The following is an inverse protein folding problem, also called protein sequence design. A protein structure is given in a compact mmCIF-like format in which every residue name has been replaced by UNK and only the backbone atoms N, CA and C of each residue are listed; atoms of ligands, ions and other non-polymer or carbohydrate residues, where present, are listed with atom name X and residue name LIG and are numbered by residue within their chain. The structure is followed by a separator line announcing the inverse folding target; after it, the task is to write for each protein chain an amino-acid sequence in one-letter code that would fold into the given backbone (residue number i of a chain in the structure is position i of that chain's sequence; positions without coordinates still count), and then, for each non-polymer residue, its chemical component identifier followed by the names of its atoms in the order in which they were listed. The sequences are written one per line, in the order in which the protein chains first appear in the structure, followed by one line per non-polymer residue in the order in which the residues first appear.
data_IF_537999483493
#
_entry.id   IF_537999483493
#
_cell.length_a   1.000
_cell.length_b   1.000
_cell.length_c   1.000
_cell.angle_alpha   90.00
_cell.angle_beta   90.00
_cell.angle_gamma   90.00
#
_symmetry.space_group_name_H-M   'P 1'
#
loop_
_entity.id
_entity.type
_entity.pdbx_description
1 polymer ?
#
# COMPACT_ATOMS: atom_id res chain seq x y z
N UNK A 1 31.91 4.15 -1.43
CA UNK A 1 31.75 3.01 -0.99
C UNK A 1 32.15 1.83 -1.98
N UNK A 2 33.05 0.89 -1.54
CA UNK A 2 33.36 -0.23 -2.45
C UNK A 2 32.13 -1.26 -2.36
N UNK A 3 31.36 -1.14 -2.98
CA UNK A 3 29.86 -2.16 -3.03
C UNK A 3 30.50 -3.60 -3.46
N UNK A 4 31.78 -4.12 -4.07
CA UNK A 4 32.33 -5.51 -4.50
C UNK A 4 32.46 -6.13 -3.09
N UNK A 5 33.60 -5.21 -2.37
CA UNK A 5 34.05 -5.76 -0.92
C UNK A 5 32.96 -5.48 0.32
N UNK A 6 32.14 -4.90 -0.31
CA UNK A 6 30.82 -5.14 0.88
C UNK A 6 29.84 -6.15 0.39
N UNK A 7 30.04 -6.30 -0.56
CA UNK A 7 28.88 -7.83 -1.15
C UNK A 7 29.90 -9.24 -1.02
N UNK A 8 31.26 -8.80 -1.19
CA UNK A 8 31.75 -10.00 0.00
C UNK A 8 32.09 -10.48 0.75
N UNK A 9 31.90 -8.95 1.67
CA UNK A 9 31.61 -9.76 3.18
C UNK A 9 30.84 -9.77 3.55
N UNK A 10 29.26 -9.39 3.02
CA UNK A 10 28.25 -9.72 3.19
C UNK A 10 27.65 -11.15 2.39
N UNK A 11 27.86 -12.06 2.12
CA UNK A 11 27.97 -13.27 1.18
C UNK A 11 28.75 -14.05 2.43
N UNK A 12 30.08 -13.87 2.97
CA UNK A 12 31.18 -14.36 3.38
C UNK A 12 30.37 -14.58 4.70
N UNK A 13 29.97 -13.59 5.74
CA UNK A 13 28.93 -13.53 6.68
C UNK A 13 27.76 -14.24 7.12
N UNK A 14 27.26 -14.58 6.06
CA UNK A 14 25.99 -14.83 5.97
C UNK A 14 26.30 -16.60 5.27
N UNK A 15 27.94 -17.03 5.48
CA UNK A 15 28.11 -18.47 5.32
C UNK A 15 28.15 -19.08 4.27
N UNK A 16 28.76 -18.16 3.55
CA UNK A 16 29.42 -18.34 2.02
C UNK A 16 28.27 -18.76 0.82
N UNK A 17 28.22 -18.82 -0.43
CA UNK A 17 27.67 -19.00 -1.31
C UNK A 17 27.22 -20.49 -1.16
N UNK A 18 27.70 -21.24 -0.81
CA UNK A 18 27.32 -22.67 -1.00
C UNK A 18 25.65 -22.88 0.74
N UNK A 19 26.19 -22.07 1.15
CA UNK A 19 24.71 -21.42 2.33
C UNK A 19 23.11 -20.67 1.87
N UNK A 20 24.13 -20.12 0.79
CA UNK A 20 22.32 -19.65 -0.04
C UNK A 20 21.62 -20.03 -0.73
N UNK A 21 20.14 -20.49 -0.45
CA UNK A 21 19.22 -20.73 -1.14
C UNK A 21 18.74 -20.19 -2.54
N UNK A 22 18.44 -19.05 -2.02
CA UNK A 22 18.15 -17.88 -3.05
C UNK A 22 18.60 -16.71 -2.20
N UNK A 23 18.80 -15.72 -2.96
CA UNK A 23 18.64 -13.81 -2.77
C UNK A 23 17.63 -13.40 -3.14
N UNK A 24 17.06 -12.54 -2.63
CA UNK A 24 16.09 -11.66 -3.09
C UNK A 24 15.78 -10.21 -2.55
N UNK A 25 15.53 -9.43 -3.33
CA UNK A 25 15.66 -8.32 -2.03
C UNK A 25 14.32 -6.77 -2.29
N UNK A 26 13.90 -6.26 -1.05
CA UNK A 26 13.11 -5.31 -1.14
C UNK A 26 14.12 -4.01 -1.27
N UNK A 27 12.98 -2.96 -0.76
CA UNK A 27 13.25 -1.53 -1.14
C UNK A 27 14.90 -1.06 0.18
N UNK A 28 14.71 -1.94 0.57
CA UNK A 28 15.80 -1.28 1.48
C UNK A 28 16.78 -2.54 2.29
N UNK A 29 16.42 -4.03 1.83
CA UNK A 29 16.63 -5.28 2.53
C UNK A 29 17.17 -5.94 1.22
N UNK A 30 18.55 -6.75 1.54
CA UNK A 30 18.59 -7.97 1.01
C UNK A 30 18.23 -9.82 2.01
N UNK A 31 17.56 -10.14 1.27
CA UNK A 31 17.05 -11.41 1.62
C UNK A 31 17.64 -12.32 1.65
N UNK A 32 18.09 -12.93 2.28
CA UNK A 32 18.37 -14.51 1.82
C UNK A 32 17.90 -15.37 2.69
N UNK A 33 17.76 -16.80 1.72
CA UNK A 33 17.16 -18.05 2.18
C UNK A 33 18.26 -18.93 2.50
N UNK A 34 18.71 -19.07 3.97
CA UNK A 34 19.91 -19.46 3.84
C UNK A 34 19.52 -21.45 4.36
N UNK A 35 20.59 -22.56 3.84
CA UNK A 35 20.33 -23.80 4.36
C UNK A 35 20.28 -23.77 5.75
N UNK A 36 21.47 -23.30 6.21
CA UNK A 36 21.72 -23.14 8.04
C UNK A 36 22.17 -21.66 8.22
N UNK A 37 21.09 -21.25 8.95
CA UNK A 37 20.74 -19.98 9.53
C UNK A 37 22.08 -20.08 10.74
N UNK A 38 22.44 -20.84 11.13
CA UNK A 38 23.62 -20.98 12.42
C UNK A 38 24.78 -20.57 12.24
N UNK A 39 25.21 -20.28 10.53
CA UNK A 39 26.69 -20.18 10.48
C UNK A 39 26.34 -18.71 9.89
N UNK A 40 25.25 -18.27 9.69
CA UNK A 40 25.66 -16.74 9.51
C UNK A 40 25.99 -15.98 11.12
N UNK A 41 27.10 -15.10 10.78
CA UNK A 41 27.65 -13.93 11.93
C UNK A 41 26.83 -12.97 12.05
N UNK A 42 25.79 -12.65 13.10
CA UNK A 42 25.11 -11.73 12.87
C UNK A 42 25.58 -10.31 13.28
N UNK A 43 26.56 -10.67 14.01
CA UNK A 43 27.70 -9.63 15.11
C UNK A 43 28.52 -8.96 13.64
N UNK A 44 29.09 -9.86 12.72
CA UNK A 44 29.86 -9.69 12.04
C UNK A 44 29.45 -8.36 10.93
N UNK A 45 28.23 -8.93 10.49
CA UNK A 45 27.06 -8.19 9.38
C UNK A 45 26.92 -6.66 9.77
N UNK A 46 26.31 -6.73 11.39
CA UNK A 46 26.27 -5.73 11.98
C UNK A 46 27.22 -4.25 12.17
N UNK A 47 28.62 -5.00 12.31
CA UNK A 47 29.54 -3.90 12.77
C UNK A 47 30.25 -3.74 10.94
N UNK A 48 29.81 -4.18 9.68
CA UNK A 48 29.94 -3.89 8.43
C UNK A 48 29.77 -2.72 7.92
N UNK A 49 30.42 -1.53 7.59
CA UNK A 49 30.56 -0.16 6.81
C UNK A 49 29.10 0.01 5.95
N UNK A 50 28.07 0.36 6.19
CA UNK A 50 26.85 0.36 4.81
C UNK A 50 25.72 -0.75 5.18
N UNK A 51 26.20 -0.73 6.26
CA UNK A 51 24.76 -2.24 7.59
C UNK A 51 24.35 -1.61 8.07
N UNK A 52 23.07 -1.20 8.09
CA UNK A 52 22.06 -0.77 9.17
C UNK A 52 21.74 -1.56 10.03
N UNK A 53 21.22 -2.92 9.71
CA UNK A 53 20.91 -3.59 10.93
C UNK A 53 20.87 -5.16 10.50
N UNK A 54 20.65 -6.54 10.96
CA UNK A 54 20.53 -7.52 10.74
C UNK A 54 19.22 -8.25 11.28
N UNK A 55 18.26 -8.23 10.67
CA UNK A 55 16.90 -9.17 11.09
C UNK A 55 17.06 -10.79 10.62
N UNK A 56 16.63 -12.01 11.27
CA UNK A 56 16.71 -12.73 11.33
C UNK A 56 14.78 -13.05 11.59
N UNK A 57 13.95 -13.49 10.99
CA UNK A 57 12.48 -13.58 10.75
C UNK A 57 11.69 -14.48 9.86
N UNK A 58 10.97 -15.30 9.97
CA UNK A 58 10.48 -15.80 8.75
C UNK A 58 10.90 -17.02 8.15
N UNK A 59 11.97 -17.22 8.82
CA UNK A 59 13.14 -18.43 8.11
C UNK A 59 14.36 -17.60 7.10
N UNK A 60 14.01 -16.33 7.07
CA UNK A 60 14.96 -15.54 6.52
C UNK A 60 15.84 -14.76 7.02
N UNK A 61 16.81 -14.50 6.47
CA UNK A 61 18.19 -13.69 7.26
C UNK A 61 18.26 -12.41 6.10
N UNK A 62 17.79 -11.12 6.62
CA UNK A 62 17.72 -10.03 6.02
C UNK A 62 19.02 -8.95 6.59
N UNK A 63 19.92 -8.68 5.30
CA UNK A 63 20.64 -7.45 5.97
C UNK A 63 20.21 -6.10 5.27
N UNK A 64 19.90 -5.09 6.34
CA UNK A 64 18.99 -3.53 5.93
C UNK A 64 20.14 -3.13 5.77
N UNK A 65 20.43 -2.61 4.07
CA UNK A 65 20.99 -1.33 3.55
C UNK A 65 20.71 -0.42 3.42
N UNK A 66 19.40 0.07 3.00
CA UNK A 66 19.21 1.29 2.62
C UNK A 66 19.37 1.68 1.04
N UNK A 67 19.93 2.82 0.71
CA UNK A 67 20.21 3.75 0.12
C UNK A 67 21.52 2.37 -1.11
N UNK A 68 22.18 1.61 -0.33
CA UNK A 68 23.22 1.04 -1.00
C UNK A 68 22.86 -0.52 -1.42
N UNK A 69 21.58 -0.69 -1.35
CA UNK A 69 20.84 -2.00 -1.68
C UNK A 69 21.06 -2.69 -3.21
N UNK A 70 20.98 -1.63 -4.16
CA UNK A 70 20.86 -2.05 -5.31
C UNK A 70 21.99 -2.26 -6.14
N UNK A 71 23.11 -1.17 -5.46
CA UNK A 71 24.37 -1.77 -5.76
C UNK A 71 25.02 -2.66 -5.80
N UNK A 72 24.85 -2.99 -4.35
CA UNK A 72 25.31 -4.44 -3.55
C UNK A 72 24.39 -5.78 -4.23
N UNK A 73 22.90 -5.18 -4.39
CA UNK A 73 22.48 -6.65 -4.99
C UNK A 73 22.91 -6.97 -6.52
N UNK A 74 23.03 -6.23 -6.98
CA UNK A 74 23.69 -6.65 -8.39
C UNK A 74 25.11 -7.05 -8.70
N UNK A 75 25.80 -6.27 -7.25
CA UNK A 75 27.16 -7.13 -7.19
C UNK A 75 27.16 -8.34 -6.53
N UNK A 76 26.39 -8.57 -5.81
CA UNK A 76 26.21 -9.95 -5.77
C UNK A 76 26.04 -11.15 -6.60
N UNK A 77 24.83 -10.68 -7.28
CA UNK A 77 24.15 -11.45 -8.01
C UNK A 77 25.28 -11.51 -9.65
N UNK A 78 26.15 -10.27 -10.41
CA UNK A 78 27.13 -10.53 -11.12
C UNK A 78 28.22 -11.54 -10.55
N UNK A 79 28.67 -11.08 -9.48
CA UNK A 79 29.85 -11.81 -9.14
C UNK A 79 29.93 -13.62 -8.64
N UNK A 80 28.80 -13.43 -8.19
CA UNK A 80 28.13 -14.87 -6.94
C UNK A 80 27.12 -15.40 -7.56
N UNK A 81 27.29 -16.55 -8.15
CA UNK A 81 26.11 -17.40 -9.07
C UNK A 81 25.14 -18.30 -8.20
N UNK A 82 24.50 -17.20 -7.67
CA UNK A 82 23.12 -17.52 -6.93
C UNK A 82 21.93 -17.33 -7.43
N UNK A 83 20.84 -18.40 -7.06
CA UNK A 83 19.95 -18.54 -7.30
C UNK A 83 19.11 -17.15 -6.86
N UNK A 84 18.19 -16.12 -7.99
CA UNK A 84 17.71 -14.86 -7.94
C UNK A 84 16.32 -15.14 -7.43
N UNK A 85 16.04 -14.87 -6.16
CA UNK A 85 14.15 -14.76 -6.05
C UNK A 85 13.45 -13.34 -6.40
N UNK A 86 14.13 -12.67 -7.14
CA UNK A 86 13.67 -11.18 -7.81
C UNK A 86 13.75 -10.22 -6.83
N UNK A 87 12.64 -9.45 -7.27
CA UNK A 87 12.42 -8.09 -6.12
C UNK A 87 11.40 -8.40 -5.19
N UNK A 88 10.68 -8.72 -3.98
CA UNK A 88 10.01 -8.73 -3.22
C UNK A 88 9.22 -7.60 -2.81
N UNK A 89 7.73 -7.67 -2.58
CA UNK A 89 7.02 -6.13 -2.03
C UNK A 89 6.85 -6.22 -0.89
N UNK A 90 7.37 -5.09 0.17
CA UNK A 90 7.87 -4.90 1.43
C UNK A 90 6.67 -5.18 2.14
N UNK A 91 5.51 -5.47 1.65
CA UNK A 91 4.59 -5.78 2.59
C UNK A 91 4.15 -7.35 2.53
N UNK A 92 5.36 -8.33 2.59
CA UNK A 92 5.37 -9.37 3.05
C UNK A 92 6.22 -9.65 4.50
N UNK A 93 6.96 -8.59 5.00
CA UNK A 93 7.26 -8.23 6.33
C UNK A 93 6.36 -8.76 7.45
N UNK A 94 5.35 -8.34 7.20
CA UNK A 94 4.07 -8.45 7.70
C UNK A 94 3.45 -9.70 8.40
N UNK A 95 3.84 -11.12 7.13
CA UNK A 95 3.33 -12.30 7.41
C UNK A 95 4.43 -13.10 8.35
N UNK A 96 5.43 -12.42 8.24
CA UNK A 96 6.75 -13.51 9.15
C UNK A 96 6.82 -13.12 10.65
N UNK A 97 5.74 -12.10 11.12
CA UNK A 97 6.04 -12.23 12.48
C UNK A 97 5.17 -13.26 13.33
N UNK A 98 5.70 -14.20 14.12
CA UNK A 98 5.27 -15.36 14.54
C UNK A 98 3.42 -15.02 14.90
N UNK A 99 2.60 -15.96 14.94
CA UNK A 99 1.42 -15.11 14.71
C UNK A 99 1.23 -15.31 16.16
N UNK A 100 1.01 -14.13 16.80
CA UNK A 100 0.70 -13.56 18.33
C UNK A 100 -0.70 -14.02 18.66
N UNK A 101 -0.75 -14.81 19.58
CA UNK A 101 -2.54 -15.17 19.54
C UNK A 101 -3.31 -13.53 20.07
N UNK A 102 -4.26 -13.62 19.77
CA UNK A 102 -5.23 -12.68 19.30
C UNK A 102 -5.69 -12.07 21.04
N UNK A 103 -5.10 -11.44 21.21
CA UNK A 103 -5.01 -10.23 22.29
C UNK A 103 -5.91 -9.04 21.80
N UNK A 104 -6.53 -8.47 23.27
CA UNK A 104 -6.88 -7.09 22.51
C UNK A 104 -6.23 -5.95 22.06
N UNK A 105 -5.72 -6.15 23.22
CA UNK A 105 -4.23 -5.92 23.29
C UNK A 105 -2.99 -5.24 21.84
N UNK A 106 -3.30 -6.28 21.18
CA UNK A 106 -2.87 -6.43 20.00
C UNK A 106 -3.78 -5.63 18.68
N UNK A 107 -5.08 -6.16 19.05
CA UNK A 107 -5.76 -6.23 17.58
C UNK A 107 -5.88 -4.62 17.68
N UNK A 108 -5.71 -3.29 18.49
CA UNK A 108 -5.11 -1.76 17.95
C UNK A 108 -3.77 -1.89 17.05
N UNK A 109 -2.95 -2.25 17.44
CA UNK A 109 -1.64 -2.79 16.61
C UNK A 109 -1.76 -3.33 15.07
N UNK A 110 -3.07 -4.05 15.57
CA UNK A 110 -2.77 -5.26 13.89
C UNK A 110 -3.93 -4.21 12.99
N UNK A 111 -4.60 -3.67 13.11
CA UNK A 111 -5.76 -2.49 12.91
C UNK A 111 -4.53 -1.60 12.54
N UNK A 112 -3.83 -0.70 12.42
CA UNK A 112 -2.75 0.13 12.20
C UNK A 112 -1.87 -0.16 11.76
N UNK A 113 -1.43 -1.33 11.70
CA UNK A 113 -0.34 -2.38 11.14
C UNK A 113 -1.06 -2.60 9.44
N UNK A 114 -1.82 -2.89 9.47
CA UNK A 114 -2.84 -3.26 8.27
C UNK A 114 -3.44 -1.75 7.43
N UNK A 115 -3.64 -0.97 8.23
CA UNK A 115 -4.03 0.31 7.58
C UNK A 115 -2.68 1.00 6.71
N UNK A 116 -1.96 1.28 7.56
CA UNK A 116 -0.48 1.59 7.31
C UNK A 116 0.19 0.69 6.24
N UNK A 117 0.00 -0.39 5.93
CA UNK A 117 0.09 -1.46 4.70
C UNK A 117 0.11 -1.36 3.84
N UNK A 118 -1.64 -0.68 3.73
CA UNK A 118 -2.61 -0.36 2.77
C UNK A 118 -2.07 0.95 1.84
N UNK A 119 -1.67 2.03 2.83
CA UNK A 119 -1.73 3.49 2.59
C UNK A 119 0.11 3.68 1.59
N UNK A 120 1.17 2.78 2.36
CA UNK A 120 2.66 2.55 2.06
C UNK A 120 2.62 2.87 0.49
N UNK A 121 1.92 1.79 -0.27
CA UNK A 121 1.84 1.63 -2.15
C UNK A 121 2.09 3.15 -2.47
N UNK A 122 1.20 4.18 -2.04
CA UNK A 122 0.31 4.93 -3.01
C UNK A 122 1.83 6.31 -2.33
N UNK A 123 1.99 6.15 -1.28
CA UNK A 123 3.19 7.77 -0.89
C UNK A 123 4.03 7.99 -2.24
N UNK A 124 4.93 7.18 -2.70
CA UNK A 124 5.49 8.02 -3.69
C UNK A 124 4.56 8.80 -4.88
N UNK A 125 3.53 8.62 -5.11
CA UNK A 125 2.68 9.11 -6.01
C UNK A 125 2.09 10.08 -5.31
N UNK A 126 2.05 10.57 -4.01
CA UNK A 126 1.61 11.88 -3.61
C UNK A 126 2.89 12.66 -2.91
N UNK A 127 3.43 11.99 -3.04
CA UNK A 127 5.15 13.17 -3.09
C UNK A 127 5.31 13.55 -3.86
N UNK A 128 5.21 12.48 -5.13
CA UNK A 128 5.15 13.58 -6.89
C UNK A 128 4.26 14.43 -6.73
N UNK A 129 2.74 13.97 -6.52
CA UNK A 129 1.85 15.10 -6.96
C UNK A 129 2.18 16.15 -5.81
N UNK A 130 2.31 16.22 -4.05
CA UNK A 130 2.73 16.93 -3.98
C UNK A 130 3.41 17.86 -4.23
N UNK A 131 5.46 17.60 -4.45
CA UNK A 131 5.54 18.47 -5.09
C UNK A 131 5.35 19.35 -6.34
N UNK A 132 4.81 18.78 -6.81
CA UNK A 132 4.04 19.07 -8.28
C UNK A 132 3.06 20.52 -8.13
N UNK A 133 2.44 20.41 -7.10
CA UNK A 133 1.55 21.25 -6.44
C UNK A 133 2.57 22.92 -5.86
N UNK A 134 3.95 21.98 -5.37
CA UNK A 134 4.60 23.05 -4.44
C UNK A 134 5.16 24.04 -5.80
N UNK A 135 5.79 23.59 -7.15
CA UNK A 135 6.24 24.18 -7.95
C UNK A 135 5.32 24.53 -8.55
N UNK A 136 4.00 24.46 -9.02
CA UNK A 136 2.65 25.24 -9.76
C UNK A 136 2.42 26.70 -8.54
N UNK A 137 2.27 26.24 -7.30
CA UNK A 137 2.30 27.69 -6.19
C UNK A 137 4.02 28.58 -6.35
N UNK A 138 4.78 27.70 -6.32
CA UNK A 138 5.86 29.14 -7.23
C UNK A 138 6.00 29.58 -8.17
N UNK A 139 5.28 29.13 -9.57
CA UNK A 139 5.10 29.75 -10.23
C UNK A 139 4.45 31.11 -10.16
N UNK A 140 3.17 30.42 -9.81
CA UNK A 140 1.94 31.77 -9.89
C UNK A 140 2.11 32.60 -8.16
N UNK A 141 3.29 32.51 -7.51
CA UNK A 141 3.68 33.21 -6.32
C UNK A 141 4.90 34.41 -7.02
N UNK A 142 5.80 33.80 -7.53
CA UNK A 142 7.17 34.54 -8.49
C UNK A 142 7.42 34.94 -9.21
N UNK A 143 6.76 33.73 -10.35
CA UNK A 143 6.78 34.57 -11.90
C UNK A 143 5.34 35.40 -12.69
N UNK A 144 4.40 34.63 -12.45
CA UNK A 144 3.16 35.27 -13.16
C UNK A 144 2.16 34.91 -12.50
N UNK A 145 1.63 35.39 -11.51
CA UNK A 145 0.54 35.74 -10.97
C UNK A 145 -0.60 34.96 -11.90
N UNK A 146 -0.83 35.91 -13.15
CA UNK A 146 -2.02 35.16 -13.86
C UNK A 146 -2.32 33.92 -14.58
N UNK A 147 -1.13 33.43 -14.28
CA UNK A 147 -1.19 32.19 -15.10
C UNK A 147 -1.90 30.81 -14.28
N UNK A 148 -2.07 31.33 -12.49
CA UNK A 148 -3.21 30.63 -12.15
C UNK A 148 -4.99 30.57 -12.76
N UNK A 149 -4.92 31.39 -13.79
CA UNK A 149 -6.52 31.39 -14.29
C UNK A 149 -6.31 30.72 -15.25
N UNK A 150 -5.35 30.58 -16.33
CA UNK A 150 -4.86 29.84 -17.76
C UNK A 150 -5.07 28.59 -17.76
N UNK A 151 -5.43 27.83 -18.99
CA UNK A 151 -6.26 26.33 -18.94
C UNK A 151 -4.73 25.79 -18.75
N UNK A 152 -3.45 26.06 -19.10
CA UNK A 152 -2.65 25.20 -18.57
C UNK A 152 -2.41 24.84 -17.16
N UNK A 153 -2.22 25.85 -16.14
CA UNK A 153 -2.29 25.53 -14.63
C UNK A 153 -3.48 24.72 -14.48
N UNK A 154 -5.16 24.80 -14.69
CA UNK A 154 -5.93 23.94 -14.24
C UNK A 154 -5.72 22.51 -15.13
N UNK A 155 -5.17 22.40 -16.01
CA UNK A 155 -5.07 20.81 -16.42
C UNK A 155 -3.36 20.31 -15.66
N UNK A 156 -2.54 21.33 -15.36
CA UNK A 156 -1.38 21.06 -14.30
C UNK A 156 -1.67 20.71 -12.82
N UNK A 157 -2.33 21.55 -12.42
CA UNK A 157 -3.00 21.22 -11.16
C UNK A 157 -3.96 20.04 -10.81
N UNK A 158 -5.08 19.24 -11.96
CA UNK A 158 -5.62 18.45 -12.25
C UNK A 158 -4.65 17.25 -12.14
N UNK A 159 -3.62 17.59 -12.80
CA UNK A 159 -2.17 15.92 -12.92
C UNK A 159 -1.64 16.06 -11.44
N UNK A 160 -1.27 17.32 -10.51
CA UNK A 160 -1.09 17.16 -9.34
C UNK A 160 -1.96 16.81 -8.55
N UNK A 161 -3.18 16.66 -8.41
CA UNK A 161 -3.98 16.21 -7.46
C UNK A 161 -4.58 15.03 -7.74
N UNK A 162 -4.32 14.73 -9.02
CA UNK A 162 -4.70 13.16 -9.21
C UNK A 162 -4.42 11.98 -8.12
N UNK A 163 -2.95 12.34 -7.37
CA UNK A 163 -2.80 11.19 -6.17
C UNK A 163 -3.63 11.20 -5.03
N UNK A 164 -4.49 12.57 -5.03
CA UNK A 164 -4.95 12.73 -3.71
C UNK A 164 -6.45 12.62 -3.65
N UNK A 165 -7.17 12.97 -4.79
CA UNK A 165 -8.57 12.74 -5.52
C UNK A 165 -8.78 11.06 -5.34
N UNK A 166 -7.52 10.68 -6.41
CA UNK A 166 -7.99 9.09 -6.66
C UNK A 166 -7.10 8.50 -4.85
N UNK A 167 -7.11 8.78 -4.24
CA UNK A 167 -6.77 7.82 -2.72
C UNK A 167 -7.44 7.00 -2.69
N UNK A 168 -8.43 6.66 -3.07
CA UNK A 168 -9.29 5.13 -2.42
C UNK A 168 -9.28 3.82 -3.23
N UNK A 169 -8.97 4.64 -4.59
CA UNK A 169 -8.75 3.88 -5.82
C UNK A 169 -7.09 2.76 -5.37
N UNK A 170 -6.24 3.66 -5.14
CA UNK A 170 -5.03 3.18 -4.37
C UNK A 170 -4.73 2.47 -3.19
N UNK A 171 -5.55 3.04 -1.97
CA UNK A 171 -5.73 2.73 -1.10
C UNK A 171 -6.18 0.85 -0.97
N UNK A 172 -7.24 1.14 -2.26
CA UNK A 172 -8.14 -0.18 -2.30
C UNK A 172 -7.20 -1.41 -2.78
N UNK A 173 -6.45 -0.60 -4.03
CA UNK A 173 -5.56 -1.78 -4.40
C UNK A 173 -4.23 -2.14 -3.38
N UNK A 174 -3.73 -1.39 -2.21
CA UNK A 174 -2.80 -1.40 -0.83
C UNK A 174 -3.46 -2.63 -0.41
N UNK A 175 -4.73 -2.12 0.18
CA UNK A 175 -5.85 -3.25 1.05
C UNK A 175 -5.93 -4.57 0.63
N UNK A 176 -6.17 -4.75 -0.92
CA UNK A 176 -6.53 -5.87 -1.64
C UNK A 176 -4.96 -6.88 -1.49
N UNK A 177 -4.18 -6.06 -1.86
CA UNK A 177 -2.72 -6.66 -2.01
C UNK A 177 -2.44 -7.72 -0.60
N UNK A 178 -3.02 -6.76 0.21
CA UNK A 178 -2.47 -7.30 2.19
C UNK A 178 -3.04 -8.30 2.15
N UNK A 179 -4.80 -7.99 1.56
CA UNK A 179 -5.19 -9.39 1.76
C UNK A 179 -5.12 -10.29 1.11
N UNK A 180 -4.63 -10.79 -0.03
CA UNK A 180 -4.11 -11.44 -0.85
C UNK A 180 -5.34 -11.85 -1.60
N UNK A 181 -6.32 -10.49 -1.89
CA UNK A 181 -7.14 -10.43 -2.93
C UNK A 181 -6.99 -9.98 -4.35
N UNK A 182 -7.77 -10.32 -5.26
CA UNK A 182 -7.81 -9.83 -6.73
C UNK A 182 -7.85 -8.24 -6.60
N UNK A 183 -6.62 -7.41 -6.83
CA UNK A 183 -6.72 -5.94 -6.81
C UNK A 183 -7.47 -5.43 -7.15
N UNK A 184 -7.67 -5.89 -8.77
CA UNK A 184 -8.70 -5.03 -9.70
C UNK A 184 -9.99 -4.92 -9.34
N UNK A 185 -10.46 -5.97 -8.10
CA UNK A 185 -12.13 -5.80 -7.73
C UNK A 185 -12.49 -4.71 -6.67
N UNK A 186 -11.50 -5.17 -5.64
CA UNK A 186 -11.33 -3.97 -4.65
C UNK A 186 -11.45 -2.33 -5.52
N UNK A 187 -10.18 -1.97 -6.12
CA UNK A 187 -9.91 -1.02 -7.00
C UNK A 187 -11.44 -0.57 -7.74
N UNK A 188 -12.17 -0.91 -8.62
CA UNK A 188 -12.90 -0.58 -9.44
C UNK A 188 -14.25 -0.60 -8.26
N UNK A 189 -14.55 -1.29 -7.16
CA UNK A 189 -15.67 -1.20 -6.10
C UNK A 189 -15.59 0.15 -5.67
N UNK A 190 -14.34 0.84 -5.27
CA UNK A 190 -13.61 1.89 -4.69
C UNK A 190 -13.92 3.08 -5.45
N UNK A 191 -13.84 3.15 -6.69
CA UNK A 191 -13.50 3.59 -8.06
C UNK A 191 -15.18 4.46 -8.56
N UNK A 192 -16.23 3.17 -8.16
CA UNK A 192 -17.39 3.76 -8.30
C UNK A 192 -17.77 4.87 -7.85
N UNK A 193 -17.52 4.80 -6.01
CA UNK A 193 -17.30 5.96 -5.27
C UNK A 193 -16.79 7.33 -5.59
N UNK A 194 -16.17 7.32 -6.64
CA UNK A 194 -15.74 8.41 -7.47
C UNK A 194 -15.97 9.02 -8.97
N UNK A 195 -17.39 7.92 -9.31
CA UNK A 195 -17.34 7.70 -11.36
C UNK A 195 -18.44 9.00 -11.10
N UNK A 196 -18.25 10.13 -12.07
CA UNK A 196 -19.00 11.00 -12.46
C UNK A 196 -20.73 10.72 -11.99
N UNK A 197 -20.85 9.84 -12.83
CA UNK A 197 -22.81 9.91 -12.11
C UNK A 197 -22.71 9.96 -10.78
N UNK A 198 -22.27 8.82 -10.33
CA UNK A 198 -22.21 10.00 -7.97
C UNK A 198 -22.15 10.79 -8.38
N UNK A 199 -20.96 11.24 -8.45
CA UNK A 199 -20.72 13.14 -7.88
C UNK A 199 -21.32 13.55 -8.68
N UNK A 200 -22.04 13.42 -9.84
CA UNK A 200 -22.62 14.41 -10.30
C UNK A 200 -24.56 14.15 -9.46
N UNK A 201 -24.75 13.05 -9.16
CA UNK A 201 -25.95 12.96 -8.13
C UNK A 201 -25.82 13.88 -6.60
N UNK A 202 -24.59 13.71 -6.33
CA UNK A 202 -24.30 14.59 -5.20
C UNK A 202 -24.21 15.75 -4.88
N UNK A 203 -23.45 16.48 -6.02
CA UNK A 203 -23.42 17.88 -6.42
C UNK A 203 -24.34 18.29 -6.65
N UNK A 204 -25.93 17.13 -7.18
CA UNK A 204 -27.07 17.84 -7.55
C UNK A 204 -27.92 17.72 -6.27
N UNK A 205 -27.87 17.45 -5.09
CA UNK A 205 -28.15 17.48 -3.99
C UNK A 205 -29.38 16.64 -3.58
N UNK A 206 -29.73 15.87 -4.79
CA UNK A 206 -31.46 15.48 -4.78
C UNK A 206 -30.95 13.73 -3.91
N UNK A 207 -32.22 13.53 -3.39
CA UNK A 207 -32.32 12.31 -2.76
C UNK A 207 -31.67 10.98 -3.81
N UNK A 208 -31.05 10.41 -3.28
CA UNK A 208 -30.91 9.16 -4.30
C UNK A 208 -31.08 7.62 -3.54
N UNK A 209 -31.58 6.61 -4.50
CA UNK A 209 -31.71 5.75 -3.48
C UNK A 209 -31.23 4.61 -4.47
N UNK A 210 -30.57 3.68 -4.08
CA UNK A 210 -30.25 2.55 -4.38
C UNK A 210 -30.87 0.71 -3.94
N UNK A 211 -31.88 0.61 -4.79
CA UNK A 211 -32.61 -0.77 -4.71
C UNK A 211 -33.49 -0.48 -3.74
N UNK A 212 -34.32 1.21 -3.66
CA UNK A 212 -35.04 1.65 -2.55
C UNK A 212 -34.29 1.79 -1.35
N UNK A 213 -33.33 1.69 -1.21
CA UNK A 213 -32.32 1.95 0.65
C UNK A 213 -31.92 3.33 -0.12
N UNK A 214 -31.98 4.29 0.70
CA UNK A 214 -31.23 5.59 0.59
C UNK A 214 -29.77 5.83 0.88
N UNK A 215 -29.08 6.48 -0.39
CA UNK A 215 -28.14 6.78 -0.30
C UNK A 215 -27.55 7.96 0.11
N UNK A 216 -26.34 8.33 0.82
CA UNK A 216 -25.89 9.41 1.54
C UNK A 216 -24.57 10.40 0.70
N UNK A 217 -25.44 11.37 0.08
CA UNK A 217 -25.06 12.22 -0.55
C UNK A 217 -23.42 12.88 0.34
N UNK A 218 -22.01 11.86 0.32
CA UNK A 218 -21.31 12.60 0.56
C UNK A 218 -20.51 12.27 -0.45
N UNK A 219 -19.73 13.19 -0.39
CA UNK A 219 -18.39 13.18 -1.65
C UNK A 219 -17.29 12.28 -0.74
N UNK A 220 -16.77 11.56 -1.31
CA UNK A 220 -14.99 10.16 -1.32
C UNK A 220 -14.03 10.81 -2.00
N UNK A 221 -14.10 11.49 -2.74
CA UNK A 221 -12.58 12.07 -3.00
C UNK A 221 -11.92 12.27 -1.71
N UNK A 222 -10.53 11.94 -1.73
CA UNK A 222 -9.55 11.95 -0.83
C UNK A 222 -9.72 10.84 0.43
N UNK A 223 -10.65 10.17 0.65
CA UNK A 223 -11.29 8.84 1.49
C UNK A 223 -10.25 7.78 1.70
N UNK A 224 -9.78 7.67 2.98
CA UNK A 224 -9.40 6.91 2.91
C UNK A 224 -10.01 5.28 3.74
N UNK A 225 -10.67 5.39 4.69
CA UNK A 225 -11.92 4.72 5.68
C UNK A 225 -12.61 3.82 4.54
N UNK A 226 -13.32 4.53 3.83
CA UNK A 226 -14.44 3.61 3.00
C UNK A 226 -13.65 2.54 2.04
N UNK A 227 -12.90 3.44 1.55
CA UNK A 227 -11.73 2.53 0.29
C UNK A 227 -11.52 0.80 1.23
N UNK A 228 -10.74 1.45 2.29
CA UNK A 228 -10.10 0.20 3.15
C UNK A 228 -11.70 -0.72 3.54
N UNK A 229 -12.71 -0.62 4.36
CA UNK A 229 -13.74 -0.88 4.55
C UNK A 229 -14.64 -1.87 2.96
N UNK A 230 -14.39 -1.46 1.90
CA UNK A 230 -14.52 -1.58 0.43
C UNK A 230 -13.74 -2.86 0.11
N UNK A 231 -12.38 -2.73 0.53
CA UNK A 231 -11.67 -3.32 0.15
C UNK A 231 -11.28 -4.68 0.74
N UNK A 232 -11.68 -4.93 2.16
CA UNK A 232 -12.27 -5.75 3.30
C UNK A 232 -13.80 -7.08 2.74
N UNK A 233 -14.79 -6.29 2.08
CA UNK A 233 -15.87 -6.39 2.28
C UNK A 233 -15.72 -7.42 0.87
N UNK A 234 -14.75 -6.69 -0.44
CA UNK A 234 -14.60 -7.53 -1.26
C UNK A 234 -13.61 -9.11 -1.72
N UNK A 235 -12.54 -8.66 -0.41
CA UNK A 235 -11.98 -9.94 -0.18
C UNK A 235 -13.16 -10.84 0.20
N UNK A 236 -13.80 -10.87 1.24
CA UNK A 236 -14.59 -11.60 1.78
C UNK A 236 -15.48 -11.96 0.70
N UNK A 237 -16.02 -11.42 0.10
CA UNK A 237 -17.46 -11.39 -1.34
C UNK A 237 -16.42 -12.44 -2.05
N UNK A 238 -15.58 -11.98 -2.48
CA UNK A 238 -14.61 -12.56 -4.02
C UNK A 238 -13.86 -14.08 -3.26
N UNK A 239 -13.79 -14.02 -2.06
CA UNK A 239 -13.34 -15.70 -1.40
C UNK A 239 -14.55 -16.52 -1.16
N UNK A 240 -15.68 -15.94 -1.09
CA UNK A 240 -16.75 -16.62 -0.86
C UNK A 240 -17.40 -16.68 -2.21
N UNK A 241 -17.31 -16.16 -3.23
CA UNK A 241 -17.96 -16.54 -4.53
C UNK A 241 -16.87 -17.94 -4.93
N UNK A 242 -15.88 -17.46 -4.96
CA UNK A 242 -15.01 -18.57 -5.79
C UNK A 242 -15.22 -20.04 -4.62
N UNK A 243 -15.79 -19.98 -3.90
CA UNK A 243 -16.26 -21.13 -3.00
C UNK A 243 -17.05 -21.82 -3.70
N UNK A 244 -17.96 -21.09 -4.38
CA UNK A 244 -19.39 -21.28 -4.32
C UNK A 244 -19.54 -21.81 -6.24
N UNK A 245 -18.85 -20.84 -7.02
CA UNK A 245 -19.40 -21.20 -8.19
C UNK A 245 -17.92 -22.17 -8.91
N UNK A 246 -18.70 -22.56 -9.91
CA UNK A 246 -17.54 -24.10 -10.84
C UNK A 246 -16.38 -22.97 -11.52
N UNK A 247 -15.38 -23.80 -11.46
CA UNK A 247 -14.27 -22.98 -12.17
C UNK A 247 -14.55 -22.59 -13.62
N UNK A 248 -15.32 -23.11 -14.57
CA UNK A 248 -15.47 -22.50 -15.76
C UNK A 248 -16.02 -21.30 -16.01
N UNK A 249 -16.61 -20.86 -15.03
CA UNK A 249 -17.58 -19.61 -15.02
C UNK A 249 -16.92 -18.51 -14.12
N UNK A 250 -16.00 -19.25 -13.15
CA UNK A 250 -14.94 -18.02 -12.28
C UNK A 250 -14.36 -16.73 -12.85
N UNK A 251 -14.04 -17.20 -14.14
CA UNK A 251 -13.18 -15.93 -14.64
C UNK A 251 -14.36 -14.69 -14.87
N UNK A 252 -15.93 -14.52 -14.58
CA UNK A 252 -16.80 -13.69 -14.89
C UNK A 252 -17.37 -13.34 -13.81
N UNK A 253 -17.68 -14.38 -13.09
CA UNK A 253 -19.14 -14.21 -12.31
C UNK A 253 -18.48 -14.19 -10.65
N UNK A 254 -16.76 -14.28 -10.57
CA UNK A 254 -16.84 -13.88 -9.51
C UNK A 254 -16.34 -12.49 -9.32
N UNK A 255 -15.85 -12.11 -10.55
CA UNK A 255 -15.06 -10.18 -10.73
C UNK A 255 -16.52 -9.72 -10.45
N UNK A 256 -17.38 -9.89 -11.26
CA UNK A 256 -18.69 -9.34 -11.99
C UNK A 256 -19.37 -9.17 -10.51
N UNK A 257 -19.95 -10.22 -9.75
CA UNK A 257 -20.16 -10.39 -8.34
C UNK A 257 -20.20 -9.73 -6.98
N UNK A 258 -18.37 -10.05 -7.06
CA UNK A 258 -17.75 -8.80 -6.20
C UNK A 258 -17.63 -7.75 -6.45
N UNK A 259 -17.56 -6.82 -7.29
CA UNK A 259 -17.60 -5.40 -8.21
C UNK A 259 -18.81 -5.31 -7.46
N UNK A 260 -19.85 -5.77 -7.93
CA UNK A 260 -21.54 -5.32 -7.87
C UNK A 260 -21.70 -5.19 -6.11
N UNK A 261 -21.19 -6.85 -5.20
CA UNK A 261 -21.83 -6.59 -3.83
C UNK A 261 -20.94 -5.31 -3.08
N UNK A 262 -19.59 -5.46 -3.40
CA UNK A 262 -18.48 -4.68 -2.71
C UNK A 262 -19.18 -2.95 -3.00
N UNK A 263 -19.36 -2.79 -4.54
CA UNK A 263 -19.71 -1.17 -4.50
C UNK A 263 -21.05 -1.32 -4.41
N UNK A 264 -22.22 -1.68 -4.52
CA UNK A 264 -23.40 -1.18 -4.37
C UNK A 264 -23.67 -1.54 -2.52
N UNK A 265 -22.58 -1.93 -1.58
CA UNK A 265 -22.64 -1.96 0.01
C UNK A 265 -22.06 -0.87 0.13
N UNK A 266 -20.52 -0.73 -0.63
CA UNK A 266 -19.96 0.57 -0.22
C UNK A 266 -20.69 1.84 -0.84
N UNK A 267 -21.60 2.06 -1.56
CA UNK A 267 -22.64 3.41 -1.15
C UNK A 267 -23.39 3.38 0.01
N UNK A 268 -24.07 2.14 -0.08
CA UNK A 268 -25.32 2.39 1.20
C UNK A 268 -24.36 2.29 2.54
N UNK A 269 -23.59 1.50 3.13
CA UNK A 269 -23.49 1.13 3.96
C UNK A 269 -21.90 1.83 4.36
N UNK A 270 -20.90 0.87 3.51
CA UNK A 270 -19.44 1.02 4.12
C UNK A 270 -18.91 2.51 3.53
N UNK A 271 -19.23 3.42 2.70
CA UNK A 271 -19.21 4.25 2.46
C UNK A 271 -19.26 5.71 4.25
N UNK A 272 -20.76 5.40 3.58
CA UNK A 272 -21.15 6.41 4.99
C UNK A 272 -21.05 6.16 6.62
N UNK A 273 -20.48 4.67 6.74
CA UNK A 273 -19.92 4.23 7.80
C UNK A 273 -17.94 4.96 8.27
N UNK A 274 -17.41 4.98 6.43
CA UNK A 274 -16.37 4.99 6.61
C UNK A 274 -16.03 6.32 7.29
N UNK A 275 -16.45 7.47 6.61
CA UNK A 275 -16.92 8.46 6.71
C UNK A 275 -17.08 9.18 7.88
N UNK A 276 -17.90 8.30 8.83
CA UNK A 276 -18.19 8.24 10.10
C UNK A 276 -17.15 8.40 11.32
N UNK A 277 -16.76 7.70 10.18
CA UNK A 277 -15.18 6.67 11.56
C UNK A 277 -13.98 8.22 10.99
N UNK A 278 -14.09 8.30 10.28
CA UNK A 278 -13.02 9.96 9.55
C UNK A 278 -13.04 10.90 10.67
N UNK A 279 -14.06 11.14 10.48
CA UNK A 279 -15.29 12.69 10.95
C UNK A 279 -14.41 12.56 12.54
N UNK A 280 -15.68 11.13 13.44
CA UNK A 280 -15.02 10.86 14.47
C UNK A 280 -13.27 10.81 14.87
N UNK A 281 -12.23 10.17 14.02
CA UNK A 281 -10.98 10.77 14.21
C UNK A 281 -10.66 12.14 14.21
N UNK A 282 -10.94 12.32 13.32
CA UNK A 282 -10.19 13.93 13.52
C UNK A 282 -11.36 14.58 14.14
N UNK A 283 -12.34 14.76 14.65
CA UNK A 283 -12.93 15.59 15.71
C UNK A 283 -12.23 15.55 16.99
N UNK A 284 -11.88 13.89 17.43
CA UNK A 284 -11.06 13.57 18.38
C UNK A 284 -9.47 14.56 18.53
N UNK A 285 -8.95 14.77 17.08
CA UNK A 285 -7.49 15.20 16.96
C UNK A 285 -8.16 17.04 16.98
N UNK A 286 -8.89 17.51 17.05
CA UNK A 286 -8.81 18.81 17.32
C UNK A 286 -9.32 18.96 18.37
N UNK A 287 -10.12 17.77 19.15
CA UNK A 287 -10.39 18.23 20.65
C UNK A 287 -8.92 18.23 21.59
N UNK A 288 -8.24 17.09 21.21
CA UNK A 288 -7.35 17.23 21.61
C UNK A 288 -6.05 18.36 21.52
N UNK A 289 -5.86 18.74 19.91
CA UNK A 289 -5.25 20.09 19.62
C UNK A 289 -5.96 21.45 20.39
N UNK A 290 -7.25 21.51 20.39
CA UNK A 290 -7.97 22.48 21.32
C UNK A 290 -7.63 23.14 22.79
N UNK A 291 -7.35 22.10 23.39
CA UNK A 291 -6.89 21.49 24.80
C UNK A 291 -5.18 21.87 25.23
N UNK A 292 -4.30 22.15 24.41
CA UNK A 292 -2.99 22.25 24.54
C UNK A 292 -2.86 23.87 23.78
#
# INVERSE_FOLDING_TARGET
MDYKKLAQKIVTNVGDVDNIQTLSHCMTRLRFQLKDASKANKEALENLEGVIGVVYAGGQYMVILGQHLLQTYDVIMNDFNIASGGSIDENLDGDLTPKEPWTWKNAGSKIIGFVSSSVTPMIPGLIAGGMLKVVLLLIVTFIDSHFATSSSYLLLSAIADAPFYFMPIFVAYGAANKLGATPIYAMASAAALLHGNFTGLVTAGAPITLFGISVSLLSYGTSLLPALLIAILAYYVEKFLNKIIPNIFKAIFVGMGTIFVAGSLGFIILGPLGNMFGQGIASLFMFLEGTV
#
